data_IF_410090395455
#
_entry.id   IF_410090395455
#
_cell.length_a   1.000
_cell.length_b   1.000
_cell.length_c   1.000
_cell.angle_alpha   90.00
_cell.angle_beta   90.00
_cell.angle_gamma   90.00
#
_symmetry.space_group_name_H-M   'P 1'
#
loop_
_entity.id
_entity.type
_entity.pdbx_description
1 polymer ?
#
# COMPACT_ATOMS: atom_id res chain seq x y z
N UNK A 1 -21.82 -10.46 -8.91
CA UNK A 1 -20.76 -10.91 -8.04
C UNK A 1 -20.97 -10.17 -6.88
N UNK A 2 -21.26 -11.11 -6.19
CA UNK A 2 -21.25 -10.32 -4.18
C UNK A 2 -20.08 -9.99 -4.52
N UNK A 3 -19.55 -9.12 -3.11
CA UNK A 3 -18.31 -8.68 -3.24
C UNK A 3 -17.52 -9.52 -2.16
N UNK A 4 -16.48 -9.98 -1.55
CA UNK A 4 -16.02 -10.89 -0.58
C UNK A 4 -14.63 -10.48 -0.13
N UNK A 5 -14.19 -10.81 1.00
CA UNK A 5 -13.00 -10.65 1.57
C UNK A 5 -12.64 -9.44 1.74
N UNK A 6 -11.17 -8.82 1.60
CA UNK A 6 -10.94 -7.38 1.96
C UNK A 6 -11.80 -6.44 1.23
N UNK A 7 -11.95 -6.51 0.29
CA UNK A 7 -12.96 -5.67 -0.38
C UNK A 7 -14.04 -5.38 0.29
N UNK A 8 -14.58 -6.37 0.66
CA UNK A 8 -16.22 -6.41 1.41
C UNK A 8 -16.19 -6.09 2.65
N UNK A 9 -14.89 -6.33 3.66
CA UNK A 9 -14.05 -5.93 4.96
C UNK A 9 -14.30 -4.25 4.43
N UNK A 10 -13.40 -3.97 3.24
CA UNK A 10 -13.16 -2.22 3.55
C UNK A 10 -14.13 -1.64 3.18
N UNK A 11 -15.36 -2.02 2.20
CA UNK A 11 -16.65 -1.90 2.03
C UNK A 11 -17.29 -1.06 3.15
N UNK A 12 -17.09 -2.33 4.55
CA UNK A 12 -17.97 -2.31 5.88
C UNK A 12 -17.04 -1.20 6.71
N UNK A 13 -15.90 -1.34 6.57
CA UNK A 13 -15.03 0.12 7.28
C UNK A 13 -15.35 1.48 7.23
N UNK A 14 -15.34 1.92 5.83
CA UNK A 14 -15.44 2.86 5.27
C UNK A 14 -17.06 3.55 5.61
N UNK A 15 -17.88 2.59 5.56
CA UNK A 15 -19.45 2.99 6.53
C UNK A 15 -19.07 2.87 7.73
N UNK A 16 -18.25 2.65 8.36
CA UNK A 16 -18.71 2.34 10.07
C UNK A 16 -18.42 4.05 10.61
N UNK A 17 -19.78 4.26 11.44
CA UNK A 17 -19.51 5.83 12.12
C UNK A 17 -17.94 5.70 12.43
N UNK A 18 -17.42 7.53 12.55
CA UNK A 18 -16.58 6.99 13.41
C UNK A 18 -15.11 6.47 12.25
N UNK A 19 -15.33 6.40 11.05
CA UNK A 19 -14.32 5.54 10.38
C UNK A 19 -12.59 5.92 11.09
N UNK A 20 -12.24 7.82 10.62
CA UNK A 20 -11.15 8.10 10.96
C UNK A 20 -10.67 8.33 12.31
N UNK A 21 -11.48 7.53 13.13
CA UNK A 21 -11.08 7.19 14.81
C UNK A 21 -10.58 6.02 14.69
N UNK A 22 -11.21 4.90 13.93
CA UNK A 22 -11.03 3.80 13.60
C UNK A 22 -9.59 3.51 12.97
N UNK A 23 -9.87 3.95 11.84
CA UNK A 23 -7.80 4.20 11.36
C UNK A 23 -6.90 4.91 12.20
N UNK A 24 -7.14 6.19 13.05
CA UNK A 24 -6.21 6.49 14.15
C UNK A 24 -5.98 5.49 14.69
N UNK A 25 -6.61 4.69 15.60
CA UNK A 25 -6.52 3.55 16.48
C UNK A 25 -5.23 2.76 15.84
N UNK A 26 -5.61 2.23 14.37
CA UNK A 26 -4.50 1.39 13.70
C UNK A 26 -3.48 1.94 13.45
N UNK A 27 -3.31 3.08 13.19
CA UNK A 27 -1.72 3.89 12.62
C UNK A 27 -1.35 3.87 14.05
N UNK A 28 -1.35 4.29 15.39
CA UNK A 28 -0.84 3.74 16.88
C UNK A 28 0.28 4.79 17.01
N UNK A 29 0.50 5.99 16.27
CA UNK A 29 1.47 6.67 16.00
C UNK A 29 1.56 8.03 15.84
N UNK A 30 2.41 8.56 16.63
CA UNK A 30 2.07 10.05 17.42
C UNK A 30 2.48 11.08 15.94
N UNK A 31 1.77 12.26 16.25
CA UNK A 31 1.86 13.15 14.95
C UNK A 31 1.36 12.95 13.77
N UNK A 32 0.66 11.59 13.60
CA UNK A 32 -0.48 10.49 12.23
C UNK A 32 -2.00 11.07 12.82
N UNK A 33 -2.34 11.86 11.97
CA UNK A 33 -4.13 11.73 12.06
C UNK A 33 -4.47 11.92 10.91
N UNK A 34 -5.71 11.48 10.68
CA UNK A 34 -7.03 11.39 9.31
C UNK A 34 -8.45 11.92 10.22
N UNK A 35 -9.08 13.29 9.60
CA UNK A 35 -9.81 13.78 10.62
C UNK A 35 -11.10 13.62 9.29
N UNK A 36 -12.43 14.14 9.37
CA UNK A 36 -13.67 13.76 8.98
C UNK A 36 -13.15 15.23 7.53
N UNK A 37 -12.16 15.77 7.83
CA UNK A 37 -11.99 17.12 6.78
C UNK A 37 -11.40 16.22 5.28
N UNK A 38 -10.46 15.08 5.94
CA UNK A 38 -9.56 14.21 4.78
C UNK A 38 -10.24 13.29 4.15
N UNK A 39 -9.97 13.62 2.92
CA UNK A 39 -10.21 12.68 1.46
C UNK A 39 -9.93 11.47 1.62
N UNK A 40 -10.84 10.55 1.36
CA UNK A 40 -10.66 8.93 1.27
C UNK A 40 -11.02 8.19 0.53
N UNK A 41 -10.78 7.35 -0.49
CA UNK A 41 -11.31 6.46 -1.34
C UNK A 41 -10.94 4.90 -1.10
N UNK A 42 -12.10 3.78 -1.18
CA UNK A 42 -13.39 4.27 -1.32
C UNK A 42 -13.82 4.74 -0.04
N UNK A 43 -15.00 5.49 -0.30
CA UNK A 43 -15.31 6.20 1.19
C UNK A 43 -17.46 5.60 1.02
N UNK A 44 -17.96 6.28 1.96
CA UNK A 44 -19.14 5.62 2.65
C UNK A 44 -20.31 5.87 1.49
N UNK A 45 -20.42 7.06 0.26
CA UNK A 45 -20.91 6.69 -1.18
C UNK A 45 -20.59 5.89 -1.84
N UNK A 46 -19.11 5.42 -2.03
CA UNK A 46 -19.08 4.80 -2.64
C UNK A 46 -17.58 3.82 -2.73
N UNK A 47 -18.49 3.14 -1.52
CA UNK A 47 -17.35 2.15 -1.00
C UNK A 47 -16.61 1.01 -1.80
N UNK A 48 -17.12 1.13 -3.07
CA UNK A 48 -16.28 -0.18 -3.69
C UNK A 48 -15.00 0.18 -4.59
N UNK A 49 -15.27 1.55 -4.51
CA UNK A 49 -14.63 2.26 -5.76
C UNK A 49 -12.59 2.32 -5.09
N UNK A 50 -11.82 1.54 -5.74
CA UNK A 50 -10.23 1.43 -5.52
C UNK A 50 -10.26 2.58 -6.97
N UNK A 51 -8.91 3.17 -6.39
CA UNK A 51 -8.69 4.46 -6.85
C UNK A 51 -7.03 4.06 -7.52
N UNK A 52 -6.35 4.68 -8.53
CA UNK A 52 -5.21 4.60 -8.93
C UNK A 52 -4.52 5.42 -8.80
N UNK A 53 -3.17 5.50 -8.14
CA UNK A 53 -2.45 6.67 -7.01
C UNK A 53 -2.58 7.89 -8.10
N UNK A 54 -2.26 7.78 -9.24
CA UNK A 54 -2.04 9.08 -10.07
C UNK A 54 -3.23 9.45 -10.39
N UNK A 55 -5.15 9.17 -10.18
CA UNK A 55 -5.73 9.70 -10.21
C UNK A 55 -6.40 10.59 -8.51
N UNK A 56 -5.66 10.30 -8.00
CA UNK A 56 -5.94 10.47 -6.98
C UNK A 56 -4.99 11.59 -6.46
N UNK A 57 -3.79 11.46 -6.64
CA UNK A 57 -2.99 12.69 -6.43
C UNK A 57 -3.31 13.82 -7.99
N UNK A 58 -3.68 13.70 -8.76
CA UNK A 58 -3.82 14.77 -9.77
C UNK A 58 -5.28 15.19 -8.95
N UNK A 59 -5.94 14.96 -8.28
CA UNK A 59 -7.23 15.31 -7.48
C UNK A 59 -7.25 16.54 -6.23
N UNK A 60 -6.09 16.01 -5.31
CA UNK A 60 -5.90 16.03 -3.67
C UNK A 60 -4.57 16.98 -3.74
N UNK A 61 -3.66 16.53 -4.70
CA UNK A 61 -1.91 17.24 -4.26
C UNK A 61 -1.96 17.99 -5.96
N UNK A 62 -0.97 17.53 -6.39
CA UNK A 62 -0.37 18.23 -7.47
C UNK A 62 -0.50 17.07 -8.41
N UNK A 63 -0.80 18.08 -10.04
CA UNK A 63 -1.01 17.18 -11.17
C UNK A 63 0.59 17.39 -11.93
N UNK A 64 1.34 17.33 -11.46
CA UNK A 64 2.72 17.27 -12.15
C UNK A 64 3.14 16.00 -11.46
N UNK A 65 3.06 16.24 -9.93
CA UNK A 65 3.41 14.71 -9.28
C UNK A 65 2.43 13.82 -9.89
N UNK A 66 1.48 13.84 -9.83
CA UNK A 66 0.60 13.02 -10.71
C UNK A 66 1.22 12.29 -11.82
N UNK A 67 1.44 12.87 -12.83
CA UNK A 67 2.31 12.68 -14.11
C UNK A 67 3.46 11.87 -13.79
N UNK A 68 4.18 12.88 -12.85
CA UNK A 68 5.82 11.99 -12.99
C UNK A 68 5.75 10.38 -11.94
N UNK A 69 4.71 10.49 -11.58
CA UNK A 69 4.16 8.82 -11.04
C UNK A 69 4.17 7.89 -11.89
N UNK A 70 3.46 8.58 -12.85
CA UNK A 70 3.15 7.55 -13.98
C UNK A 70 4.44 7.40 -15.06
N UNK A 71 5.25 8.34 -15.15
CA UNK A 71 6.11 8.55 -16.21
C UNK A 71 7.71 7.67 -14.87
N UNK A 72 8.04 7.74 -14.08
CA UNK A 72 8.87 6.98 -13.22
C UNK A 72 8.10 5.56 -13.27
N UNK A 73 6.54 5.09 -13.25
CA UNK A 73 6.53 3.30 -12.79
C UNK A 73 6.40 2.95 -14.26
N UNK A 74 6.54 3.34 -15.42
CA UNK A 74 6.10 3.10 -16.57
C UNK A 74 6.58 3.61 -18.00
N UNK A 75 7.19 3.07 -18.61
CA UNK A 75 7.21 3.25 -19.98
C UNK A 75 6.29 3.94 -20.91
N UNK A 76 5.48 3.57 -21.01
CA UNK A 76 4.31 3.54 -22.00
C UNK A 76 2.46 3.16 -20.90
N UNK A 77 1.50 4.51 -20.70
CA UNK A 77 0.46 3.72 -20.11
C UNK A 77 0.18 4.97 -19.33
N UNK A 78 -0.80 4.65 -18.67
CA UNK A 78 -1.43 5.36 -17.55
C UNK A 78 -1.99 4.99 -16.26
N UNK A 79 -1.72 3.86 -16.27
CA UNK A 79 -2.18 2.91 -14.99
C UNK A 79 -1.42 2.89 -13.90
N UNK A 80 -1.34 3.52 -12.59
CA UNK A 80 -0.44 3.49 -11.87
C UNK A 80 -1.49 2.53 -10.89
N UNK A 81 -0.81 1.96 -9.86
CA UNK A 81 -1.49 0.88 -8.49
C UNK A 81 -2.57 1.62 -8.27
N UNK A 82 -3.45 0.44 -7.93
CA UNK A 82 -4.70 0.63 -7.09
C UNK A 82 -3.88 0.38 -6.06
N UNK A 83 -5.09 1.25 -5.05
CA UNK A 83 -4.84 0.49 -3.76
C UNK A 83 -6.30 0.37 -3.43
N UNK A 84 -6.43 -0.17 -1.97
CA UNK A 84 -7.65 -0.99 -1.14
C UNK A 84 -8.29 0.55 -0.58
N UNK A 85 -7.16 1.39 -0.51
CA UNK A 85 -7.68 2.84 0.45
C UNK A 85 -6.71 3.61 0.21
N UNK A 86 -7.22 4.99 -0.16
CA UNK A 86 -6.15 6.10 -0.26
C UNK A 86 -6.97 7.19 0.49
N UNK A 87 -6.07 7.81 1.20
CA UNK A 87 -6.45 8.99 2.07
C UNK A 87 -5.17 10.24 1.97
N UNK A 88 -6.00 11.45 2.16
CA UNK A 88 -5.35 12.51 2.61
C UNK A 88 -4.77 12.10 4.33
N UNK A 89 -4.20 12.68 4.69
CA UNK A 89 -3.98 12.58 5.96
C UNK A 89 -3.07 14.38 6.96
N UNK A 90 -2.92 14.08 8.07
CA UNK A 90 -1.61 15.28 8.64
C UNK A 90 -0.86 13.85 9.26
N UNK A 91 0.68 14.34 8.85
CA UNK A 91 1.79 13.74 9.37
C UNK A 91 3.20 14.84 9.53
N UNK A 92 2.85 14.89 11.32
CA UNK A 92 4.11 16.14 11.67
C UNK A 92 3.73 17.00 11.56
N UNK A 93 2.19 17.78 11.35
CA UNK A 93 1.48 18.87 10.94
C UNK A 93 1.75 19.06 9.14
N UNK A 94 2.52 18.01 8.83
CA UNK A 94 1.96 18.31 7.46
C UNK A 94 1.13 17.45 6.45
N UNK A 95 0.68 18.24 5.40
CA UNK A 95 -0.28 17.56 4.88
C UNK A 95 0.42 16.16 3.78
N UNK A 96 -0.23 14.92 3.82
CA UNK A 96 0.32 13.55 3.58
C UNK A 96 -0.50 12.41 2.95
N UNK A 97 0.26 11.87 2.89
CA UNK A 97 -1.26 10.41 2.37
C UNK A 97 -0.87 9.23 2.66
N UNK A 98 -2.20 8.60 3.29
CA UNK A 98 -2.20 7.32 3.51
C UNK A 98 -2.67 6.97 2.67
N UNK A 99 -1.94 5.34 2.37
CA UNK A 99 -1.99 4.69 1.58
C UNK A 99 -2.06 3.16 2.54
N UNK A 100 -2.90 2.22 1.67
CA UNK A 100 -3.34 1.12 1.96
C UNK A 100 -3.73 -0.33 1.78
N UNK A 101 -3.09 -1.63 1.88
CA UNK A 101 -3.24 -2.73 1.22
C UNK A 101 -4.07 -3.76 2.28
N UNK A 102 -4.70 -4.07 1.97
CA UNK A 102 -5.74 -4.99 2.91
C UNK A 102 -5.40 -6.55 2.33
N UNK A 103 -5.60 -7.52 3.02
CA UNK A 103 -5.63 -8.59 3.11
C UNK A 103 -6.37 -9.63 4.24
N UNK A 104 -7.13 -10.21 3.64
CA UNK A 104 -8.33 -11.19 4.68
C UNK A 104 -7.90 -12.46 4.41
N UNK A 105 -6.91 -12.72 3.98
CA UNK A 105 -6.77 -14.50 4.25
C UNK A 105 -4.58 -15.07 3.80
N UNK A 106 -3.97 -15.39 4.12
CA UNK A 106 -3.07 -15.68 4.19
C UNK A 106 -2.16 -16.19 3.01
N UNK A 107 -3.11 -17.25 1.58
CA UNK A 107 -2.91 -16.99 0.78
C UNK A 107 -3.15 -15.55 -0.36
N UNK A 108 -2.98 -14.64 0.40
CA UNK A 108 -2.43 -13.63 -0.66
C UNK A 108 -1.64 -12.93 -0.30
N UNK A 109 -0.35 -13.34 0.64
CA UNK A 109 1.24 -12.78 0.94
C UNK A 109 2.04 -13.61 0.03
N UNK A 110 1.82 -13.72 -1.08
CA UNK A 110 2.81 -14.95 -2.13
C UNK A 110 3.99 -14.01 -2.56
N UNK A 111 4.92 -15.36 -2.28
CA UNK A 111 6.42 -14.74 -3.29
C UNK A 111 6.29 -14.93 -4.51
N UNK A 112 5.45 -14.23 -4.91
CA UNK A 112 5.42 -13.73 -6.70
C UNK A 112 5.73 -13.03 -7.62
N UNK A 113 6.36 -13.25 -8.37
CA UNK A 113 6.84 -12.05 -9.42
C UNK A 113 5.74 -11.01 -10.32
N UNK A 114 5.85 -10.05 -10.65
CA UNK A 114 5.46 -9.81 -11.95
C UNK A 114 5.34 -10.21 -13.30
N UNK A 115 4.42 -10.93 -13.29
CA UNK A 115 3.95 -11.75 -14.36
C UNK A 115 4.26 -10.93 -16.12
N UNK A 116 5.07 -11.10 -16.81
CA UNK A 116 4.62 -11.27 -18.30
C UNK A 116 4.36 -12.05 -19.28
N UNK A 117 3.96 -11.83 -20.11
CA UNK A 117 3.11 -13.00 -21.00
C UNK A 117 4.84 -13.44 -22.29
N UNK A 118 4.90 -14.71 -22.46
CA UNK A 118 5.33 -15.01 -23.57
C UNK A 118 5.11 -14.29 -24.50
N UNK A 119 3.94 -13.66 -25.31
CA UNK A 119 3.94 -13.07 -26.71
C UNK A 119 3.62 -11.89 -26.08
N UNK A 120 4.29 -11.09 -24.68
CA UNK A 120 4.26 -9.55 -24.52
C UNK A 120 4.60 -8.95 -25.62
N UNK A 121 4.07 -7.83 -25.49
CA UNK A 121 4.49 -6.68 -26.76
C UNK A 121 5.65 -5.89 -26.45
N UNK A 122 5.99 -4.91 -27.15
CA UNK A 122 7.86 -4.26 -26.79
C UNK A 122 7.29 -3.41 -25.81
N UNK A 123 6.16 -3.15 -25.85
CA UNK A 123 5.87 -1.72 -25.01
C UNK A 123 5.85 -2.79 -23.77
N UNK A 124 5.36 -3.78 -23.11
CA UNK A 124 4.71 -4.49 -22.15
C UNK A 124 6.20 -4.86 -21.36
N UNK A 125 7.03 -5.32 -22.57
CA UNK A 125 8.36 -5.53 -21.68
C UNK A 125 9.24 -4.65 -21.36
N UNK A 126 8.94 -3.27 -22.04
CA UNK A 126 9.76 -1.85 -21.30
C UNK A 126 9.25 -1.59 -20.58
N UNK A 127 8.12 -1.86 -20.03
CA UNK A 127 6.71 -1.52 -18.91
C UNK A 127 7.74 -2.01 -17.70
N UNK A 128 7.99 -3.73 -17.59
CA UNK A 128 8.05 -4.45 -17.23
C UNK A 128 9.76 -4.34 -16.69
N UNK A 129 10.60 -3.73 -17.50
CA UNK A 129 11.85 -3.38 -17.01
C UNK A 129 11.77 -1.78 -16.65
N UNK A 130 10.82 -0.69 -16.57
CA UNK A 130 10.81 0.04 -16.10
C UNK A 130 10.41 0.35 -14.58
N UNK A 131 9.32 -0.73 -14.45
CA UNK A 131 8.56 -1.45 -13.12
C UNK A 131 10.47 -1.88 -12.26
N UNK A 132 10.77 -2.69 -12.98
CA UNK A 132 12.20 -3.62 -12.09
C UNK A 132 12.97 -2.06 -11.80
N UNK A 133 13.75 -1.24 -12.46
CA UNK A 133 14.14 0.14 -12.37
C UNK A 133 13.66 0.79 -11.42
N UNK A 134 12.29 1.20 -10.96
CA UNK A 134 11.73 2.47 -10.34
C UNK A 134 11.92 0.91 -8.98
N UNK A 135 12.08 0.19 -8.67
CA UNK A 135 11.79 -1.21 -7.60
C UNK A 135 13.01 -1.04 -7.12
N UNK A 136 14.10 -1.09 -8.01
CA UNK A 136 15.50 -0.83 -7.83
C UNK A 136 15.96 0.34 -7.00
N UNK A 137 15.46 1.52 -7.66
CA UNK A 137 15.76 2.40 -7.08
C UNK A 137 15.40 2.67 -5.65
N UNK A 138 14.05 2.45 -5.29
CA UNK A 138 13.69 2.73 -3.88
C UNK A 138 14.37 2.08 -3.10
N UNK A 139 14.89 0.32 -3.24
CA UNK A 139 15.64 -0.58 -2.70
C UNK A 139 16.67 0.36 -2.49
N UNK A 140 17.76 0.81 -3.34
CA UNK A 140 18.68 1.51 -3.10
C UNK A 140 19.07 2.78 -2.06
N UNK A 141 18.04 3.07 -2.43
CA UNK A 141 18.09 4.29 -1.01
C UNK A 141 17.25 4.00 0.17
N UNK A 142 16.76 2.86 0.33
CA UNK A 142 16.05 2.46 1.87
C UNK A 142 17.23 1.61 2.20
N UNK A 143 18.15 0.84 1.51
CA UNK A 143 19.57 0.34 1.86
C UNK A 143 20.07 0.92 2.56
N UNK A 144 20.11 2.28 2.23
CA UNK A 144 20.81 3.41 3.52
C UNK A 144 20.73 2.89 5.18
N UNK A 145 19.12 2.52 5.57
CA UNK A 145 18.28 2.42 6.43
C UNK A 145 18.41 0.99 7.21
N UNK A 146 18.00 0.12 6.32
CA UNK A 146 18.22 -1.45 6.04
C UNK A 146 18.88 -2.35 5.31
N UNK A 147 20.17 -2.56 5.57
CA UNK A 147 21.21 -3.17 5.30
C UNK A 147 20.71 -4.50 4.07
N UNK A 148 19.88 -5.27 4.91
CA UNK A 148 19.51 -6.66 4.38
C UNK A 148 18.22 -6.34 3.17
N UNK A 149 17.52 -5.24 2.91
CA UNK A 149 16.58 -4.93 2.15
C UNK A 149 16.56 -5.15 0.71
N UNK A 150 16.03 -5.99 0.35
CA UNK A 150 16.01 -6.58 -1.50
C UNK A 150 14.42 -6.45 -2.10
N UNK A 151 14.09 -5.61 -2.06
CA UNK A 151 12.64 -5.37 -2.85
C UNK A 151 12.99 -5.59 -4.15
N UNK A 152 12.16 -6.06 -4.63
CA UNK A 152 12.49 -6.68 -6.47
C UNK A 152 10.72 -7.10 -7.21
N UNK A 153 11.10 -6.83 -8.38
CA UNK A 153 9.87 -6.98 -9.05
C UNK A 153 9.61 -8.60 -8.78
N UNK A 154 10.78 -9.46 -8.82
CA UNK A 154 10.38 -11.01 -9.32
C UNK A 154 10.30 -11.98 -7.64
N UNK A 155 10.40 -10.83 -6.74
CA UNK A 155 10.06 -11.99 -5.38
C UNK A 155 9.08 -10.65 -4.66
N UNK A 156 7.83 -11.33 -4.55
CA UNK A 156 6.88 -10.48 -3.11
C UNK A 156 6.29 -9.78 -4.21
N UNK A 157 6.02 -9.33 -5.24
CA UNK A 157 6.11 -7.81 -6.58
C UNK A 157 5.05 -7.06 -5.79
N UNK A 158 3.63 -7.38 -5.09
CA UNK A 158 2.75 -6.45 -4.40
C UNK A 158 3.54 -5.94 -3.61
N UNK A 159 3.95 -6.35 -2.38
CA UNK A 159 4.73 -5.89 -1.43
C UNK A 159 6.07 -4.77 -2.16
N UNK A 160 6.80 -5.36 -2.71
CA UNK A 160 7.70 -4.58 -2.97
C UNK A 160 7.42 -2.88 -4.24
N UNK A 161 6.41 -3.62 -4.65
CA UNK A 161 5.67 -2.32 -5.69
C UNK A 161 5.48 -0.90 -4.57
N UNK A 162 4.57 -1.74 -3.04
CA UNK A 162 3.52 -0.66 -2.73
C UNK A 162 4.92 -0.10 -1.59
N UNK A 163 6.03 -0.58 -1.31
CA UNK A 163 6.94 0.07 -0.48
C UNK A 163 7.66 1.53 -1.52
N UNK A 164 7.85 0.86 -2.49
CA UNK A 164 8.52 1.82 -4.15
C UNK A 164 7.45 2.93 -4.28
N UNK A 165 6.12 2.64 -4.40
CA UNK A 165 5.81 3.98 -4.42
C UNK A 165 5.28 4.57 -2.96
N UNK A 166 5.21 4.11 -1.89
CA UNK A 166 5.20 4.63 -0.62
C UNK A 166 6.94 6.03 -0.50
N UNK A 167 8.10 5.39 -0.69
CA UNK A 167 9.30 6.01 -1.19
C UNK A 167 8.83 7.03 -2.12
N UNK A 168 8.84 6.60 -3.34
CA UNK A 168 8.76 7.65 -4.46
C UNK A 168 8.11 8.82 -4.23
N UNK A 169 6.96 8.90 -3.22
CA UNK A 169 5.94 9.82 -3.01
C UNK A 169 7.04 10.91 -1.89
N UNK A 170 7.90 10.18 -0.89
CA UNK A 170 8.11 11.06 0.12
C UNK A 170 9.28 11.54 -0.57
N UNK A 171 10.02 10.87 -1.97
CA UNK A 171 11.27 11.55 -2.16
C UNK A 171 10.31 13.20 -3.24
N UNK A 172 9.49 12.46 -3.59
CA UNK A 172 8.52 13.87 -3.92
C UNK A 172 7.99 15.39 -2.85
N UNK A 173 8.46 14.89 -1.72
CA UNK A 173 7.91 15.84 -0.77
C UNK A 173 6.62 15.26 0.16
N UNK A 174 6.15 14.28 -0.18
CA UNK A 174 4.47 14.04 0.30
C UNK A 174 5.19 13.05 1.64
N UNK A 175 4.36 13.81 2.40
CA UNK A 175 4.90 12.20 3.88
C UNK A 175 4.11 11.04 3.47
N UNK A 176 4.49 10.00 3.57
CA UNK A 176 3.38 8.78 3.65
C UNK A 176 3.41 7.94 4.27
N UNK A 177 2.16 7.57 5.01
CA UNK A 177 2.19 6.51 5.78
C UNK A 177 1.64 5.24 5.03
N UNK A 178 2.23 3.77 4.71
CA UNK A 178 1.96 2.57 4.44
C UNK A 178 1.58 1.95 5.22
N UNK A 179 0.20 1.64 5.59
CA UNK A 179 -0.85 0.34 6.03
C UNK A 179 -1.04 -0.74 5.30
N UNK A 180 -0.03 -2.11 5.61
CA UNK A 180 -0.60 -3.25 5.55
C UNK A 180 -1.78 -3.40 6.74
N UNK A 181 -3.07 -3.75 6.03
CA UNK A 181 -4.29 -4.06 7.27
C UNK A 181 -4.59 -5.67 7.07
N UNK A 182 -4.59 -6.30 7.90
CA UNK A 182 -5.15 -7.43 8.01
C UNK A 182 -6.66 -7.74 8.76
N UNK A 183 -7.54 -7.92 7.44
CA UNK A 183 -9.02 -7.92 8.17
C UNK A 183 -8.95 -10.03 8.92
N UNK A 184 -9.43 -9.46 9.73
CA UNK A 184 -9.95 -10.58 10.62
C UNK A 184 -11.30 -11.19 10.62
N UNK A 185 -11.16 -12.43 10.24
CA UNK A 185 -12.41 -13.41 10.36
C UNK A 185 -13.20 -12.57 9.39
N UNK A 186 -12.92 -13.24 8.13
CA UNK A 186 -13.27 -12.45 6.78
C UNK A 186 -14.08 -14.56 6.27
N UNK A 187 -14.83 -14.85 7.20
CA UNK A 187 -15.79 -15.80 6.80
C UNK A 187 -16.31 -16.08 5.49
N UNK A 188 -16.76 -15.03 4.76
CA UNK A 188 -16.85 -15.49 3.46
C UNK A 188 -15.80 -15.94 2.09
N UNK A 189 -14.72 -15.99 3.06
CA UNK A 189 -13.37 -16.51 1.79
C UNK A 189 -12.72 -17.96 2.86
N UNK A 190 -13.78 -18.62 3.74
CA UNK A 190 -12.98 -20.07 4.46
C UNK A 190 -13.40 -20.84 3.67
N UNK A 191 -14.12 -21.38 2.57
CA UNK A 191 -14.27 -22.07 2.09
C UNK A 191 -13.19 -22.97 0.99
N UNK A 192 -12.62 -21.91 0.74
CA UNK A 192 -10.84 -21.78 -0.22
C UNK A 192 -9.62 -21.67 0.13
N UNK A 193 -9.82 -20.65 1.35
CA UNK A 193 -8.87 -19.90 2.27
C UNK A 193 -8.24 -20.29 3.66
N UNK A 194 -7.24 -19.91 4.44
CA UNK A 194 -7.00 -19.68 5.60
C UNK A 194 -6.93 -18.24 6.26
N UNK A 195 -8.17 -17.93 6.40
CA UNK A 195 -8.44 -16.78 6.88
C UNK A 195 -7.36 -16.22 8.48
N UNK A 196 -7.35 -15.11 8.49
CA UNK A 196 -6.39 -14.50 10.00
C UNK A 196 -7.94 -14.46 10.68
N UNK A 197 -7.59 -15.10 11.56
CA UNK A 197 -8.18 -15.17 13.16
C UNK A 197 -8.05 -14.56 14.35
N UNK A 198 -6.71 -13.92 14.50
CA UNK A 198 -5.85 -13.20 15.28
C UNK A 198 -5.26 -12.05 14.99
N UNK A 199 -4.64 -11.13 15.34
CA UNK A 199 -4.13 -10.47 15.43
C UNK A 199 -2.46 -10.59 14.88
N UNK A 200 -1.78 -12.13 16.02
CA UNK A 200 -0.65 -12.74 16.00
C UNK A 200 -1.05 -13.28 14.61
N UNK A 201 -1.76 -13.72 14.44
CA UNK A 201 -1.72 -14.60 12.62
C UNK A 201 -1.87 -13.63 11.80
N UNK A 202 -1.72 -12.82 11.77
CA UNK A 202 -1.83 -11.82 10.61
C UNK A 202 -0.46 -11.27 10.22
N UNK A 203 0.16 -10.84 11.81
CA UNK A 203 1.82 -10.50 11.78
C UNK A 203 2.56 -11.59 11.60
N UNK A 204 2.28 -13.01 12.34
CA UNK A 204 3.50 -13.97 11.92
C UNK A 204 3.28 -13.82 10.21
N UNK A 205 2.41 -14.07 9.49
CA UNK A 205 2.28 -14.03 7.83
C UNK A 205 2.79 -12.87 7.51
N UNK A 206 2.83 -11.42 7.80
CA UNK A 206 3.36 -10.76 7.37
C UNK A 206 4.63 -10.09 7.29
N UNK A 207 5.13 -10.70 8.73
CA UNK A 207 6.57 -10.27 9.11
C UNK A 207 7.38 -11.77 8.14
N UNK A 208 6.89 -13.01 7.88
CA UNK A 208 7.05 -14.30 7.55
C UNK A 208 7.01 -13.77 5.73
N UNK A 209 6.32 -12.45 5.32
CA UNK A 209 6.06 -12.31 4.07
C UNK A 209 7.54 -10.94 3.76
N UNK A 210 7.66 -10.23 4.11
CA UNK A 210 8.80 -9.34 4.70
C UNK A 210 10.21 -9.83 4.68
N UNK A 211 10.02 -10.56 5.95
CA UNK A 211 11.53 -11.62 5.55
C UNK A 211 12.04 -11.76 4.28
N UNK A 212 11.29 -12.32 3.31
CA UNK A 212 11.75 -13.28 1.89
C UNK A 212 12.26 -12.10 1.27
N UNK A 213 12.23 -10.59 1.65
CA UNK A 213 12.51 -9.21 0.73
C UNK A 213 13.79 -8.62 1.86
N UNK A 214 14.06 -9.33 3.10
CA UNK A 214 14.62 -8.72 4.06
C UNK A 214 14.21 -7.11 4.59
N UNK A 215 13.15 -7.24 4.48
CA UNK A 215 12.04 -6.02 4.77
C UNK A 215 11.39 -5.86 6.51
N UNK A 216 11.19 -6.34 6.70
CA UNK A 216 11.30 -6.52 8.28
C UNK A 216 11.34 -5.36 9.22
N UNK A 217 12.62 -4.89 8.93
CA UNK A 217 13.20 -4.05 10.00
C UNK A 217 12.69 -2.67 9.15
N UNK A 218 11.54 -2.61 8.45
CA UNK A 218 10.91 -1.42 7.80
C UNK A 218 9.67 -1.11 9.01
N UNK A 219 8.96 -2.27 9.28
CA UNK A 219 7.81 -1.98 10.33
C UNK A 219 8.03 -1.30 11.26
N UNK A 220 7.19 -0.12 11.16
CA UNK A 220 6.81 0.94 12.16
C UNK A 220 8.29 2.43 12.15
N UNK A 221 9.19 2.06 11.36
CA UNK A 221 10.22 2.64 11.29
C UNK A 221 10.07 3.75 10.47
N UNK A 222 10.18 5.02 10.61
CA UNK A 222 10.38 6.38 9.22
C UNK A 222 11.69 6.36 9.07
N UNK A 223 11.25 6.38 7.83
CA UNK A 223 12.52 6.16 6.76
C UNK A 223 12.80 7.50 6.34
N UNK A 224 13.89 7.91 6.28
CA UNK A 224 13.80 9.39 5.59
C UNK A 224 14.53 9.38 3.79
N UNK A 225 13.61 9.88 3.19
CA UNK A 225 13.75 9.82 1.64
C UNK A 225 13.98 11.15 1.05
N UNK A 226 15.10 11.76 1.27
CA UNK A 226 15.72 13.22 1.16
C UNK A 226 14.60 14.37 1.60
N UNK A 227 13.67 14.55 0.72
CA UNK A 227 12.35 15.51 1.13
C UNK A 227 11.56 15.27 1.74
N UNK A 228 10.69 14.59 2.24
CA UNK A 228 10.29 14.02 3.59
C UNK A 228 10.12 12.44 3.95
N UNK A 229 9.49 11.96 4.57
CA UNK A 229 9.66 10.15 5.43
C UNK A 229 8.68 9.65 4.89
N UNK A 230 8.57 8.20 5.17
CA UNK A 230 7.32 7.20 4.82
C UNK A 230 7.81 6.66 6.57
N UNK A 231 6.52 6.04 6.57
CA UNK A 231 6.85 4.71 7.83
C UNK A 231 5.46 3.81 7.16
N UNK A 232 6.20 2.73 7.06
CA UNK A 232 5.50 0.91 7.26
C UNK A 232 4.69 0.74 8.30
N UNK A 233 3.12 0.39 8.49
CA UNK A 233 2.41 0.18 9.63
C UNK A 233 2.00 -1.59 9.34
N UNK A 234 1.87 -2.39 10.24
CA UNK A 234 1.09 -3.31 10.25
C UNK A 234 0.27 -3.39 11.42
N UNK A 235 -0.72 -3.94 11.22
CA UNK A 235 -1.85 -3.62 12.02
C UNK A 235 -3.22 -4.74 11.37
N UNK A 236 -4.10 -5.39 12.00
CA UNK A 236 -5.03 -5.71 11.56
C UNK A 236 -6.82 -5.71 12.80
N UNK A 237 -7.36 -5.50 11.98
CA UNK A 237 -8.28 -5.46 12.93
C UNK A 237 -9.67 -6.18 12.37
N UNK A 238 -11.19 -6.37 13.32
CA UNK A 238 -12.68 -7.59 12.85
C UNK A 238 -13.27 -6.39 13.08
N UNK A 239 -14.03 -6.10 11.99
CA UNK A 239 -14.66 -5.64 11.03
C UNK A 239 -15.98 -6.32 11.31
N UNK A 240 -17.11 -5.14 13.05
CA UNK A 240 -18.58 -5.86 12.55
C UNK A 240 -19.42 -6.25 11.68
#
# INVERSE_FOLDING_TARGET
MSEKGSKKAMSKLVKSIGFHNIINVLLKKDGLSITSNDIWIPNSVSPTKEVGLNVFLRSNFDVQVANDSIKWWLYKGSAAPKWDLISTCTINGKRGILLVEAKAHKGELKNDKKNIKKEATTDSKKNHEQIALAIAEANTHIKGDIADIALSRDSCYQFSNRVAHAWWLANQGIPVVLLYLGFLNCEDMSDNYKTFKTDKEWEDCFTGHTEIVGAEGLVGKTINCGKSTFTLICDSIKIK
#
